data_IF_437509595319
#
_entry.id   IF_437509595319
#
_cell.length_a   1.000
_cell.length_b   1.000
_cell.length_c   1.000
_cell.angle_alpha   90.00
_cell.angle_beta   90.00
_cell.angle_gamma   90.00
#
_symmetry.space_group_name_H-M   'P 1'
#
loop_
_entity.id
_entity.type
_entity.pdbx_description
1 polymer ?
#
# COMPACT_ATOMS: atom_id res chain seq x y z
N UNK A 1 31.11 -54.20 -11.04
CA UNK A 1 30.91 -53.01 -10.30
C UNK A 1 31.21 -52.86 -8.81
N UNK A 2 32.02 -52.49 -8.53
CA UNK A 2 32.22 -51.93 -7.17
C UNK A 2 31.90 -50.71 -7.01
N UNK A 3 30.99 -50.98 -5.62
CA UNK A 3 29.88 -49.65 -5.33
C UNK A 3 31.04 -49.08 -4.14
N UNK A 4 31.40 -47.69 -4.12
CA UNK A 4 32.26 -47.33 -3.08
C UNK A 4 31.08 -46.12 -2.41
N UNK A 5 31.32 -45.58 -1.09
CA UNK A 5 30.24 -44.92 -0.33
C UNK A 5 31.51 -43.55 0.50
N UNK A 6 31.10 -43.04 0.05
CA UNK A 6 31.31 -41.43 -0.56
C UNK A 6 30.45 -40.84 0.88
N UNK A 7 31.37 -39.68 1.22
CA UNK A 7 30.57 -38.37 2.19
C UNK A 7 29.74 -37.48 1.11
N UNK A 8 28.72 -36.82 1.60
CA UNK A 8 28.28 -35.49 0.55
C UNK A 8 29.11 -34.38 1.71
N UNK A 9 29.99 -33.43 0.80
CA UNK A 9 30.62 -32.56 1.38
C UNK A 9 29.99 -31.15 1.98
N UNK A 10 28.25 -31.32 1.42
CA UNK A 10 27.45 -30.17 1.27
C UNK A 10 26.77 -30.51 2.76
N UNK A 11 26.38 -31.84 3.28
CA UNK A 11 25.56 -31.97 4.43
C UNK A 11 25.61 -32.91 4.94
N UNK A 12 26.89 -34.00 4.69
CA UNK A 12 27.60 -34.86 5.30
C UNK A 12 26.81 -36.51 4.96
N UNK A 13 25.62 -36.34 4.07
CA UNK A 13 24.72 -37.34 3.73
C UNK A 13 25.94 -38.77 2.99
N UNK A 14 25.78 -39.87 3.80
CA UNK A 14 26.08 -41.22 2.67
C UNK A 14 25.91 -40.86 1.26
N UNK A 15 26.44 -41.16 0.33
CA UNK A 15 26.38 -41.57 -1.11
C UNK A 15 26.89 -42.93 -1.96
N UNK A 16 26.22 -43.43 -2.40
CA UNK A 16 26.66 -44.33 -2.88
C UNK A 16 27.06 -44.34 -4.22
N UNK A 17 28.71 -44.12 -4.60
CA UNK A 17 29.12 -43.73 -6.08
C UNK A 17 29.54 -45.23 -6.97
N UNK A 18 29.58 -45.47 -7.84
CA UNK A 18 30.30 -46.44 -9.06
C UNK A 18 31.32 -45.63 -9.37
N UNK A 19 32.71 -46.50 -9.06
CA UNK A 19 33.59 -45.62 -10.23
C UNK A 19 33.77 -45.40 -11.47
N UNK A 20 32.51 -45.40 -12.40
CA UNK A 20 32.29 -44.54 -13.37
C UNK A 20 31.69 -43.44 -13.31
N UNK A 21 31.08 -43.03 -12.26
CA UNK A 21 30.25 -42.08 -12.08
C UNK A 21 31.34 -40.92 -11.80
N UNK A 22 30.96 -39.69 -12.15
CA UNK A 22 32.15 -38.49 -12.26
C UNK A 22 31.32 -37.72 -11.48
N UNK A 23 29.83 -37.54 -11.60
CA UNK A 23 28.94 -36.76 -11.04
C UNK A 23 27.90 -37.15 -10.51
N UNK A 24 27.74 -36.61 -9.26
CA UNK A 24 26.27 -37.10 -8.08
C UNK A 24 25.12 -35.79 -7.63
N UNK A 25 24.12 -36.23 -7.67
CA UNK A 25 23.56 -35.46 -7.12
C UNK A 25 23.53 -35.65 -5.47
N UNK A 26 23.11 -35.10 -4.44
CA UNK A 26 22.64 -35.52 -3.30
C UNK A 26 21.44 -35.43 -2.78
N UNK A 27 20.48 -36.89 -2.75
CA UNK A 27 19.17 -36.92 -2.79
C UNK A 27 18.89 -36.29 -1.70
N UNK A 28 19.69 -35.81 -0.44
CA UNK A 28 19.21 -35.11 0.69
C UNK A 28 19.18 -33.58 0.72
N UNK A 29 20.64 -32.81 0.15
CA UNK A 29 20.38 -31.65 -0.11
C UNK A 29 20.98 -30.90 -1.49
N UNK A 30 20.31 -31.53 -2.39
CA UNK A 30 20.22 -31.65 -3.75
C UNK A 30 21.18 -30.69 -4.10
N UNK A 31 22.76 -30.93 -3.57
CA UNK A 31 23.91 -30.20 -4.16
C UNK A 31 24.39 -30.99 -5.14
N UNK A 32 25.00 -30.59 -6.44
CA UNK A 32 25.74 -31.25 -7.71
C UNK A 32 27.54 -31.18 -6.91
N UNK A 33 27.73 -32.46 -7.01
CA UNK A 33 28.76 -33.05 -6.71
C UNK A 33 29.97 -33.64 -7.25
N UNK A 34 31.03 -33.26 -7.64
CA UNK A 34 32.31 -34.35 -8.89
C UNK A 34 32.89 -34.96 -7.87
N UNK A 35 32.48 -36.65 -8.28
CA UNK A 35 33.27 -37.73 -7.61
C UNK A 35 34.68 -37.51 -8.14
N UNK A 36 35.67 -37.05 -6.89
CA UNK A 36 37.47 -37.26 -7.52
C UNK A 36 37.60 -38.51 -6.98
N UNK A 37 38.25 -39.43 -7.98
CA UNK A 37 38.81 -40.44 -7.73
C UNK A 37 40.63 -40.33 -6.96
N UNK A 38 40.72 -40.19 -6.34
CA UNK A 38 42.10 -39.87 -6.06
C UNK A 38 43.15 -41.91 -5.91
N UNK A 39 44.52 -41.78 -5.94
CA UNK A 39 44.99 -42.55 -5.85
C UNK A 39 44.69 -43.42 -4.64
N UNK A 40 44.64 -42.90 -3.42
CA UNK A 40 44.34 -43.74 -2.43
C UNK A 40 42.87 -43.53 -1.50
N UNK A 41 42.13 -42.13 -2.04
CA UNK A 41 40.98 -42.01 -1.52
C UNK A 41 39.73 -41.65 -2.63
N UNK A 42 38.44 -41.89 -2.29
CA UNK A 42 37.49 -41.53 -3.49
C UNK A 42 36.95 -40.31 -2.15
N UNK A 43 36.60 -38.87 -3.17
CA UNK A 43 36.02 -38.24 -2.23
C UNK A 43 35.07 -36.91 -3.16
N UNK A 44 34.07 -36.34 -2.22
CA UNK A 44 33.36 -35.42 -3.24
C UNK A 44 33.63 -33.98 -3.60
N UNK A 45 33.72 -33.30 -4.46
CA UNK A 45 33.82 -31.80 -4.59
C UNK A 45 32.64 -31.05 -4.73
N UNK A 46 32.38 -29.97 -3.74
CA UNK A 46 31.38 -29.69 -4.06
C UNK A 46 31.16 -28.62 -5.64
N UNK A 47 30.26 -28.23 -6.51
CA UNK A 47 30.50 -28.05 -7.55
C UNK A 47 30.28 -26.54 -7.79
N UNK A 48 28.51 -26.44 -6.85
CA UNK A 48 28.25 -24.82 -6.66
C UNK A 48 27.03 -25.50 -5.78
N UNK A 49 26.78 -25.14 -4.63
CA UNK A 49 25.60 -24.69 -3.94
C UNK A 49 25.49 -23.47 -3.89
N UNK A 50 24.04 -23.45 -4.37
CA UNK A 50 22.69 -22.31 -3.55
C UNK A 50 22.72 -21.13 -4.43
N UNK A 51 23.45 -21.13 -5.49
CA UNK A 51 22.62 -19.83 -6.42
C UNK A 51 21.30 -19.87 -6.89
N UNK A 52 20.55 -21.28 -7.33
CA UNK A 52 18.90 -20.81 -7.51
C UNK A 52 18.44 -20.46 -6.40
N UNK A 53 18.38 -21.13 -5.70
CA UNK A 53 17.47 -21.09 -4.38
C UNK A 53 17.78 -19.76 -3.74
N UNK A 54 19.00 -19.29 -3.87
CA UNK A 54 19.17 -17.83 -2.96
C UNK A 54 18.49 -16.90 -3.69
N UNK A 55 18.79 -17.23 -5.48
CA UNK A 55 18.04 -16.08 -6.19
C UNK A 55 16.89 -15.83 -6.23
N UNK A 56 15.71 -17.01 -5.67
CA UNK A 56 14.78 -17.48 -5.70
C UNK A 56 14.04 -16.53 -4.39
N UNK A 57 14.94 -17.02 -3.47
CA UNK A 57 14.02 -16.12 -2.19
C UNK A 57 14.53 -15.12 -2.16
N UNK A 58 15.74 -14.39 -2.70
CA UNK A 58 16.19 -13.12 -2.80
C UNK A 58 14.58 -12.00 -3.74
N UNK A 59 14.36 -12.74 -4.68
CA UNK A 59 13.54 -12.57 -5.60
C UNK A 59 11.86 -12.60 -4.64
N UNK A 60 11.69 -13.04 -4.04
CA UNK A 60 10.33 -13.28 -2.83
C UNK A 60 10.42 -12.04 -2.08
N UNK A 61 11.63 -12.35 -1.60
CA UNK A 61 11.93 -10.97 -0.31
C UNK A 61 11.15 -9.92 -1.17
N UNK A 62 11.80 -9.68 -2.62
CA UNK A 62 11.15 -8.09 -2.90
C UNK A 62 9.68 -8.19 -3.45
N UNK A 63 8.91 -9.06 -3.65
CA UNK A 63 7.86 -9.02 -3.88
C UNK A 63 7.22 -8.65 -2.67
N UNK A 64 7.91 -9.06 -1.25
CA UNK A 64 7.17 -9.21 0.23
C UNK A 64 7.48 -8.23 0.46
N UNK A 65 8.32 -6.92 0.00
CA UNK A 65 8.59 -5.70 0.42
C UNK A 65 7.78 -4.57 -0.06
N UNK A 66 7.54 -4.83 -1.54
CA UNK A 66 6.12 -4.17 -2.41
C UNK A 66 4.97 -4.51 -1.70
N UNK A 67 4.73 -5.42 -1.23
CA UNK A 67 3.33 -5.91 -1.03
C UNK A 67 3.26 -5.12 0.73
N UNK A 68 4.43 -4.85 1.54
CA UNK A 68 3.95 -4.22 2.86
C UNK A 68 4.50 -3.09 2.35
N UNK A 69 5.09 -2.40 1.63
CA UNK A 69 4.89 -0.98 1.21
C UNK A 69 3.14 -0.18 0.54
N UNK A 70 2.79 -1.50 0.02
CA UNK A 70 1.26 -0.94 -0.18
C UNK A 70 0.08 -1.02 0.69
N UNK A 71 0.54 -1.73 1.42
CA UNK A 71 -0.02 -2.13 3.09
C UNK A 71 0.09 -1.26 3.94
N UNK A 72 1.06 -0.26 4.35
CA UNK A 72 1.65 0.55 4.88
C UNK A 72 1.34 1.92 4.11
N UNK A 73 1.64 2.30 2.65
CA UNK A 73 0.89 3.12 2.47
C UNK A 73 -1.00 3.23 2.53
N UNK A 74 -1.78 1.85 2.16
CA UNK A 74 -3.43 1.88 2.35
C UNK A 74 -3.68 2.18 3.71
N UNK A 75 -3.04 1.79 4.85
CA UNK A 75 -3.41 2.14 6.53
C UNK A 75 -3.09 3.50 6.52
N UNK A 76 -1.62 4.47 6.23
CA UNK A 76 -1.43 5.73 6.28
C UNK A 76 -2.78 6.51 4.91
N UNK A 77 -3.49 5.95 4.23
CA UNK A 77 -4.34 6.41 3.36
C UNK A 77 -5.81 6.67 4.24
N UNK A 78 -6.26 5.57 5.04
CA UNK A 78 -7.20 5.23 6.01
C UNK A 78 -7.11 6.21 7.13
N UNK A 79 -6.17 6.27 7.51
CA UNK A 79 -5.75 7.17 8.62
C UNK A 79 -5.63 8.58 8.43
N UNK A 80 -5.74 9.53 7.20
CA UNK A 80 -5.80 10.75 6.80
C UNK A 80 -6.98 10.79 6.21
N UNK A 81 -7.65 9.91 5.55
CA UNK A 81 -9.18 10.05 4.91
C UNK A 81 -10.12 10.22 6.44
N UNK A 82 -9.78 9.54 7.07
CA UNK A 82 -10.66 9.07 8.52
C UNK A 82 -10.46 10.94 9.08
N UNK A 83 -9.38 11.21 9.04
CA UNK A 83 -8.78 12.75 9.74
C UNK A 83 -9.36 13.71 9.01
N UNK A 84 -9.72 13.45 8.03
CA UNK A 84 -10.51 14.60 7.25
C UNK A 84 -11.74 14.25 7.00
N UNK A 85 -12.50 13.36 7.09
CA UNK A 85 -13.74 13.10 6.92
C UNK A 85 -14.93 14.04 8.13
N UNK A 86 -15.25 14.57 7.52
CA UNK A 86 -16.65 15.26 8.44
C UNK A 86 -17.73 14.70 8.85
N UNK A 87 -18.15 14.72 10.22
CA UNK A 87 -19.44 14.26 11.17
C UNK A 87 -20.49 14.86 10.49
N UNK A 88 -21.16 13.96 10.00
CA UNK A 88 -22.72 15.04 9.98
C UNK A 88 -23.05 15.20 11.77
N UNK A 89 -24.28 15.95 11.78
CA UNK A 89 -25.25 15.92 13.42
C UNK A 89 -25.93 14.51 13.01
N UNK A 90 -26.26 13.64 12.13
CA UNK A 90 -26.96 12.61 12.39
C UNK A 90 -26.03 11.28 12.62
N UNK A 91 -24.52 11.76 12.67
CA UNK A 91 -24.04 10.40 13.10
C UNK A 91 -23.09 9.88 11.57
N UNK A 92 -23.66 10.66 10.38
CA UNK A 92 -23.28 10.26 8.87
C UNK A 92 -21.75 11.17 8.88
N UNK A 93 -21.56 10.25 8.16
CA UNK A 93 -19.81 10.18 7.77
C UNK A 93 -20.15 10.43 6.07
N UNK A 94 -19.82 11.71 6.00
CA UNK A 94 -19.84 12.38 4.67
C UNK A 94 -18.24 12.74 4.39
N UNK A 95 -17.98 12.17 3.12
CA UNK A 95 -16.81 12.74 2.43
C UNK A 95 -16.48 14.18 2.57
N UNK A 96 -15.51 14.87 2.28
CA UNK A 96 -15.65 16.51 2.25
C UNK A 96 -15.67 16.53 0.37
N UNK A 97 -17.40 17.34 0.28
CA UNK A 97 -17.44 17.28 -1.16
C UNK A 97 -18.13 19.21 -1.08
N UNK A 98 -17.33 19.42 -2.00
CA UNK A 98 -17.72 20.79 -2.68
C UNK A 98 -19.04 21.40 -2.61
N UNK A 99 -19.87 20.10 -2.94
CA UNK A 99 -21.34 20.03 -3.45
C UNK A 99 -22.36 20.55 -2.23
N UNK A 100 -21.87 19.36 -0.70
CA UNK A 100 -22.11 20.23 0.43
C UNK A 100 -21.99 21.69 0.82
N UNK A 101 -21.09 21.88 1.12
CA UNK A 101 -20.70 23.46 1.34
C UNK A 101 -21.19 24.26 0.34
N UNK A 102 -21.03 24.42 -0.56
CA UNK A 102 -21.99 25.13 -1.51
C UNK A 102 -23.31 25.31 -1.35
N UNK A 103 -24.40 23.85 -1.33
CA UNK A 103 -25.69 24.15 -1.04
C UNK A 103 -26.27 25.05 0.47
N UNK A 104 -24.80 24.48 1.11
CA UNK A 104 -25.26 24.94 3.00
C UNK A 104 -25.03 26.54 2.98
N UNK A 105 -24.06 26.90 2.10
CA UNK A 105 -23.63 28.16 1.99
C UNK A 105 -24.70 29.19 1.04
N UNK A 106 -25.70 28.67 -0.06
CA UNK A 106 -27.00 29.12 -0.37
C UNK A 106 -27.71 29.38 0.43
N UNK A 107 -28.05 28.09 0.99
CA UNK A 107 -29.53 28.37 2.04
C UNK A 107 -29.19 29.51 3.02
N UNK A 108 -27.80 28.96 3.87
CA UNK A 108 -27.36 30.45 4.37
C UNK A 108 -27.51 31.92 4.01
N UNK A 109 -27.48 32.23 2.81
CA UNK A 109 -27.20 32.91 2.13
C UNK A 109 -29.20 33.61 1.56
N UNK A 110 -29.54 33.34 1.26
CA UNK A 110 -31.13 33.16 1.30
C UNK A 110 -32.05 33.25 2.57
N UNK A 111 -31.78 32.53 3.64
CA UNK A 111 -32.39 32.33 4.84
C UNK A 111 -31.79 33.91 5.46
N UNK A 112 -30.63 34.13 5.34
CA UNK A 112 -30.21 35.88 5.83
C UNK A 112 -31.00 36.69 5.37
N UNK A 113 -31.18 36.79 4.03
CA UNK A 113 -31.91 37.83 3.06
C UNK A 113 -33.54 37.61 3.82
N UNK A 114 -34.13 36.27 3.74
CA UNK A 114 -35.23 36.05 4.34
C UNK A 114 -35.51 37.18 5.71
N UNK A 115 -34.34 36.66 6.34
CA UNK A 115 -34.31 37.11 7.96
C UNK A 115 -35.02 38.61 7.55
N UNK A 116 -33.91 39.62 7.09
CA UNK A 116 -33.66 40.67 7.03
C UNK A 116 -35.18 41.09 6.74
N UNK A 117 -35.57 40.89 5.66
CA UNK A 117 -36.87 41.23 5.46
C UNK A 117 -37.58 41.05 6.00
N UNK A 118 -37.70 39.84 6.82
CA UNK A 118 -39.32 39.03 7.58
C UNK A 118 -39.35 39.96 8.64
N UNK A 119 -38.22 40.38 9.30
CA UNK A 119 -37.91 41.15 10.10
C UNK A 119 -38.06 42.31 10.34
N UNK A 120 -37.83 42.66 9.17
CA UNK A 120 -37.81 44.24 8.84
C UNK A 120 -39.55 44.91 8.81
N UNK A 121 -39.76 43.59 8.19
CA UNK A 121 -41.81 44.28 7.80
C UNK A 121 -42.58 43.80 9.41
N UNK A 122 -41.89 43.52 10.59
CA UNK A 122 -42.61 43.49 11.27
C UNK A 122 -42.22 44.46 12.79
N UNK A 123 -41.32 45.45 12.24
CA UNK A 123 -41.13 46.94 13.18
C UNK A 123 -40.42 45.81 13.97
N UNK A 124 -39.53 45.23 13.94
CA UNK A 124 -38.50 44.76 15.05
C UNK A 124 -37.45 46.10 15.18
N UNK A 125 -37.02 45.97 16.42
CA UNK A 125 -35.92 46.84 16.95
C UNK A 125 -34.99 46.65 15.79
N UNK A 126 -34.18 48.12 15.70
CA UNK A 126 -33.10 48.39 14.61
C UNK A 126 -31.78 47.01 14.70
N UNK A 127 -31.36 46.11 15.58
CA UNK A 127 -30.24 45.32 15.22
C UNK A 127 -30.47 44.45 14.89
N UNK A 128 -31.97 44.01 15.03
CA UNK A 128 -32.38 42.34 14.84
C UNK A 128 -32.28 42.05 13.46
N UNK A 129 -32.56 42.96 12.40
CA UNK A 129 -32.46 42.39 11.02
C UNK A 129 -31.31 42.58 10.69
N UNK A 130 -30.10 42.61 11.29
CA UNK A 130 -28.92 43.01 10.84
C UNK A 130 -28.39 41.72 11.16
N UNK A 131 -28.59 41.03 12.09
CA UNK A 131 -28.18 39.42 11.91
C UNK A 131 -28.29 38.39 11.22
N UNK A 132 -29.05 38.85 10.06
CA UNK A 132 -29.23 38.52 8.54
C UNK A 132 -27.85 38.35 8.07
N UNK A 133 -27.03 39.77 8.17
CA UNK A 133 -25.53 39.75 7.79
C UNK A 133 -24.81 38.78 8.55
N UNK A 134 -24.79 37.78 9.24
CA UNK A 134 -24.35 36.63 10.36
C UNK A 134 -24.15 35.74 9.26
N UNK A 135 -25.90 35.24 8.95
CA UNK A 135 -25.54 33.92 8.58
C UNK A 135 -25.52 34.14 7.03
N UNK A 136 -25.40 35.50 6.49
CA UNK A 136 -24.99 35.34 5.40
C UNK A 136 -23.14 35.23 5.24
N UNK A 137 -22.69 35.96 5.86
CA UNK A 137 -21.11 35.76 6.48
C UNK A 137 -20.50 34.30 6.91
N UNK A 138 -21.34 33.51 7.67
CA UNK A 138 -20.71 32.27 8.02
C UNK A 138 -21.42 31.51 6.85
N UNK A 139 -22.22 31.54 5.75
CA UNK A 139 -22.27 30.90 4.17
C UNK A 139 -21.46 31.42 3.52
N UNK A 140 -20.75 32.06 3.65
CA UNK A 140 -19.60 32.74 2.85
C UNK A 140 -18.92 32.35 3.09
N UNK A 141 -18.25 31.93 4.23
CA UNK A 141 -17.24 31.40 5.18
C UNK A 141 -17.41 30.08 5.06
N UNK A 142 -18.13 29.16 5.42
CA UNK A 142 -19.09 27.87 4.88
C UNK A 142 -18.48 27.17 3.57
N UNK A 143 -18.70 28.32 2.55
CA UNK A 143 -18.32 28.15 1.38
C UNK A 143 -16.50 28.38 0.50
N UNK A 144 -16.21 28.98 1.41
CA UNK A 144 -14.38 29.13 1.14
C UNK A 144 -14.04 28.27 1.94
N UNK A 145 -14.27 28.06 3.08
CA UNK A 145 -13.55 27.10 3.86
C UNK A 145 -13.61 25.16 3.84
N UNK A 146 -15.37 24.86 3.13
CA UNK A 146 -15.17 23.75 2.75
C UNK A 146 -14.66 23.39 1.01
N UNK A 147 -14.62 24.63 0.25
CA UNK A 147 -13.69 24.41 -1.09
C UNK A 147 -12.65 23.71 -0.63
N UNK A 148 -11.94 24.64 0.42
CA UNK A 148 -10.26 24.34 0.47
C UNK A 148 -10.47 23.00 1.11
N UNK A 149 -10.65 22.48 1.82
CA UNK A 149 -10.81 20.67 2.50
C UNK A 149 -11.21 20.03 1.15
N UNK A 150 -11.84 20.20 0.74
CA UNK A 150 -12.32 19.41 -0.71
C UNK A 150 -11.43 19.28 -1.64
N UNK A 151 -10.75 20.29 -1.97
CA UNK A 151 -9.32 20.29 -3.02
C UNK A 151 -8.45 19.77 -2.55
N UNK A 152 -7.73 19.90 -1.09
CA UNK A 152 -6.57 19.41 -0.21
C UNK A 152 -6.94 17.47 -0.16
N UNK A 153 -8.59 16.82 -0.17
CA UNK A 153 -8.48 16.08 0.26
C UNK A 153 -8.63 14.99 -1.65
N UNK A 154 -8.89 15.49 -1.99
CA UNK A 154 -8.62 15.46 -3.89
C UNK A 154 -7.16 15.12 -4.11
N UNK A 155 -6.68 16.42 -3.81
CA UNK A 155 -4.54 16.36 -4.23
C UNK A 155 -4.48 15.29 -3.46
N UNK A 156 -4.60 14.69 -2.04
CA UNK A 156 -4.25 13.85 -1.43
C UNK A 156 -4.80 12.38 -1.61
N UNK A 157 -6.05 12.23 -2.36
CA UNK A 157 -6.67 10.97 -2.97
C UNK A 157 -5.74 10.69 -4.02
N UNK A 158 -5.57 11.53 -4.95
CA UNK A 158 -4.74 11.37 -6.36
C UNK A 158 -3.41 10.90 -6.23
N UNK A 159 -2.60 11.49 -4.91
CA UNK A 159 -1.05 11.01 -4.84
C UNK A 159 -1.25 9.52 -4.35
N UNK A 160 -2.28 9.30 -3.56
CA UNK A 160 -2.87 7.91 -2.73
C UNK A 160 -2.99 6.86 -4.35
N UNK A 161 -3.54 7.35 -4.97
CA UNK A 161 -3.82 6.59 -6.55
C UNK A 161 -3.14 6.29 -6.96
N UNK A 162 -2.12 7.57 -7.26
CA UNK A 162 -1.04 7.80 -8.32
C UNK A 162 0.20 6.35 -7.21
N UNK A 163 0.28 6.63 -6.49
CA UNK A 163 2.03 5.40 -5.62
C UNK A 163 1.18 4.28 -5.57
N UNK A 164 -0.58 4.03 -5.05
CA UNK A 164 -0.80 2.66 -5.27
C UNK A 164 -0.59 1.97 -6.79
N UNK A 165 -1.21 2.69 -7.47
CA UNK A 165 -0.62 2.43 -8.68
C UNK A 165 0.68 1.71 -9.72
N UNK A 166 1.46 2.83 -8.90
CA UNK A 166 3.14 2.29 -8.97
C UNK A 166 3.57 1.04 -8.40
N UNK A 167 2.78 1.10 -6.64
CA UNK A 167 3.67 -0.37 -6.38
C UNK A 167 2.58 -1.54 -7.30
N UNK A 168 1.19 -1.63 -7.22
CA UNK A 168 0.74 -2.61 -8.03
C UNK A 168 1.60 -3.00 -9.37
N UNK A 169 2.01 -1.83 -9.81
CA UNK A 169 2.72 -2.53 -11.43
C UNK A 169 3.81 -2.99 -10.98
N UNK A 170 4.68 -2.73 -10.21
CA UNK A 170 5.65 -3.26 -9.68
C UNK A 170 5.70 -4.64 -9.21
N UNK A 171 4.98 -4.89 -8.40
CA UNK A 171 4.61 -6.19 -7.97
C UNK A 171 3.91 -7.34 -8.87
N UNK A 172 3.37 -6.77 -9.83
CA UNK A 172 3.25 -7.40 -11.10
C UNK A 172 4.22 -7.50 -12.03
N UNK A 173 5.16 -6.73 -12.34
CA UNK A 173 6.34 -6.95 -13.00
C UNK A 173 7.50 -7.84 -12.23
N UNK A 174 7.69 -8.02 -10.74
CA UNK A 174 8.27 -8.58 -10.17
C UNK A 174 7.65 -9.89 -10.07
N UNK A 175 6.08 -10.22 -9.75
CA UNK A 175 5.08 -11.83 -10.37
C UNK A 175 5.84 -12.11 -11.73
N UNK A 176 5.77 -11.90 -12.67
CA UNK A 176 5.99 -11.95 -13.55
C UNK A 176 7.36 -12.50 -14.58
N UNK A 177 8.41 -11.92 -13.64
CA UNK A 177 9.30 -11.98 -13.94
C UNK A 177 10.02 -13.60 -13.46
N UNK A 178 9.37 -13.96 -12.21
CA UNK A 178 9.03 -15.51 -11.54
C UNK A 178 8.61 -16.38 -12.33
N UNK A 179 7.68 -15.84 -13.44
CA UNK A 179 6.71 -16.98 -13.96
C UNK A 179 7.60 -17.27 -15.40
#
# INVERSE_FOLDING_TARGET
>A
MQITKVCCQGCGANLEVDESIRFVTCNYCHARLEVVHDTSTTHTKLLEALDQRTESMAQDIKVLKLENELERLDREWESVRQSMMIRGKNGSVSEPSATSATFGGIIAIVGGLFWMIFTGSMGAPGPFPLFGLVFIGAGIFGMVSGNGKASEFEGLRSRYQMRRGQLISQIEQEKRRRA
#
